data_IF_645558708496
#
_entry.id   IF_645558708496
#
_cell.length_a   1.000
_cell.length_b   1.000
_cell.length_c   1.000
_cell.angle_alpha   90.00
_cell.angle_beta   90.00
_cell.angle_gamma   90.00
#
_symmetry.space_group_name_H-M   'P 1'
#
loop_
_entity.id
_entity.type
_entity.pdbx_description
1 polymer ?
#
# COMPACT_ATOMS: atom_id res chain seq x y z
N UNK A 1 -43.78 30.14 -24.25
CA UNK A 1 -42.94 28.82 -24.80
C UNK A 1 -41.58 29.08 -25.02
N UNK A 2 -40.73 28.30 -24.11
CA UNK A 2 -39.19 28.59 -24.17
C UNK A 2 -38.36 28.32 -24.92
N UNK A 3 -37.28 29.37 -24.82
CA UNK A 3 -35.82 28.97 -25.38
C UNK A 3 -34.45 29.84 -24.49
N UNK A 4 -33.84 28.17 -23.59
CA UNK A 4 -32.87 28.82 -23.64
C UNK A 4 -31.19 28.05 -24.28
N UNK A 5 -30.65 28.81 -24.64
CA UNK A 5 -29.65 28.37 -25.46
C UNK A 5 -28.47 29.55 -25.61
N UNK A 6 -28.18 29.43 -24.11
CA UNK A 6 -26.89 30.31 -23.80
C UNK A 6 -26.55 29.63 -22.46
N UNK A 7 -26.00 28.73 -22.49
CA UNK A 7 -24.98 28.50 -21.06
C UNK A 7 -23.97 27.31 -21.36
N UNK A 8 -23.22 27.59 -22.27
CA UNK A 8 -22.08 27.07 -22.57
C UNK A 8 -20.81 27.83 -22.76
N UNK A 9 -20.33 29.01 -22.99
CA UNK A 9 -19.32 29.71 -22.56
C UNK A 9 -18.68 30.57 -21.77
N UNK A 10 -18.69 30.05 -20.58
CA UNK A 10 -18.11 30.27 -19.33
C UNK A 10 -17.64 29.60 -18.56
N UNK A 11 -16.72 28.44 -18.68
CA UNK A 11 -15.45 27.84 -17.98
C UNK A 11 -14.45 28.77 -17.58
N UNK A 12 -14.52 30.02 -16.90
CA UNK A 12 -13.37 30.76 -16.71
C UNK A 12 -12.20 29.78 -16.21
N UNK A 13 -11.16 30.22 -16.57
CA UNK A 13 -9.90 29.71 -16.19
C UNK A 13 -9.34 29.74 -14.44
N UNK A 14 -10.47 28.69 -13.59
CA UNK A 14 -9.68 29.25 -12.70
C UNK A 14 -8.54 29.23 -12.35
N UNK A 15 -8.06 29.99 -11.51
CA UNK A 15 -6.58 30.41 -11.29
C UNK A 15 -5.83 29.33 -10.62
N UNK A 16 -5.40 28.59 -11.12
CA UNK A 16 -4.41 27.29 -10.46
C UNK A 16 -3.92 28.09 -9.76
N UNK A 17 -3.63 28.84 -9.07
CA UNK A 17 -2.44 29.49 -8.11
C UNK A 17 -3.25 29.47 -6.75
N UNK A 18 -4.63 29.37 -7.12
CA UNK A 18 -5.24 29.30 -5.75
C UNK A 18 -5.82 28.15 -5.28
N UNK A 19 -5.52 26.58 -5.84
CA UNK A 19 -5.20 25.13 -5.66
C UNK A 19 -3.88 25.21 -5.21
N UNK A 20 -3.11 25.40 -5.65
CA UNK A 20 -1.63 25.37 -4.85
C UNK A 20 -1.29 25.87 -4.10
N UNK A 21 -2.42 26.68 -3.49
CA UNK A 21 -2.36 27.30 -1.86
C UNK A 21 -2.93 26.44 -0.58
N UNK A 22 -3.98 25.48 -1.13
CA UNK A 22 -4.08 24.14 -0.28
C UNK A 22 -4.03 23.22 -0.49
N UNK A 23 -2.69 23.29 -1.38
CA UNK A 23 -2.14 21.85 -0.65
C UNK A 23 -2.50 21.25 -2.25
N UNK A 24 -3.45 21.44 -3.26
CA UNK A 24 -3.85 20.96 -4.24
C UNK A 24 -2.65 21.75 -5.45
N UNK A 25 -1.60 20.87 -5.37
CA UNK A 25 -0.94 20.87 -6.59
C UNK A 25 -1.87 19.94 -7.57
N UNK A 26 -1.87 20.65 -9.01
CA UNK A 26 -2.41 20.24 -9.85
C UNK A 26 -1.02 20.14 -10.61
N UNK A 27 -0.56 18.72 -10.54
CA UNK A 27 0.70 18.42 -10.74
C UNK A 27 0.35 17.73 -11.97
N UNK A 28 0.41 18.02 -13.81
CA UNK A 28 0.66 16.86 -14.75
C UNK A 28 1.82 16.03 -14.43
N UNK A 29 1.23 14.89 -14.21
CA UNK A 29 2.50 13.80 -14.49
C UNK A 29 3.13 13.97 -16.20
N UNK A 30 4.61 13.09 -16.21
CA UNK A 30 4.72 12.56 -17.07
C UNK A 30 4.28 11.57 -17.50
N UNK A 31 3.87 11.02 -18.75
CA UNK A 31 3.62 9.82 -19.14
C UNK A 31 4.19 9.14 -20.08
N UNK A 32 5.84 8.50 -19.07
CA UNK A 32 6.90 7.69 -19.97
C UNK A 32 6.59 6.15 -20.28
N UNK A 33 5.19 6.11 -20.42
CA UNK A 33 4.88 4.48 -21.10
C UNK A 33 5.11 4.25 -22.38
N UNK A 34 5.91 2.96 -22.82
CA UNK A 34 6.75 2.60 -23.72
C UNK A 34 7.55 3.13 -24.47
N UNK A 35 8.11 4.11 -23.11
CA UNK A 35 10.05 4.56 -23.73
C UNK A 35 10.76 3.60 -23.42
N UNK A 36 11.78 3.59 -23.99
CA UNK A 36 12.93 2.58 -23.92
C UNK A 36 13.32 2.93 -22.89
N UNK A 37 13.24 3.51 -21.32
CA UNK A 37 14.07 3.83 -20.46
C UNK A 37 13.86 3.06 -19.37
N UNK A 38 14.89 2.92 -18.44
CA UNK A 38 14.80 1.96 -17.36
C UNK A 38 14.10 2.83 -15.96
N UNK A 39 14.09 2.11 -15.24
CA UNK A 39 12.96 2.87 -13.92
C UNK A 39 14.38 3.69 -13.57
N UNK A 40 15.23 3.34 -12.96
CA UNK A 40 16.43 3.59 -12.72
C UNK A 40 16.86 4.82 -13.79
N UNK A 41 16.93 5.02 -15.07
CA UNK A 41 17.40 6.27 -15.58
C UNK A 41 16.31 7.38 -15.17
N UNK A 42 15.34 6.86 -15.14
CA UNK A 42 14.12 7.53 -14.89
C UNK A 42 13.95 8.40 -13.60
N UNK A 43 14.27 7.45 -12.41
CA UNK A 43 14.48 8.18 -11.19
C UNK A 43 15.67 9.37 -11.39
N UNK A 44 16.69 8.60 -12.36
CA UNK A 44 18.03 9.76 -12.00
C UNK A 44 17.24 11.84 -12.81
N UNK A 45 16.44 11.04 -14.56
CA UNK A 45 16.72 12.01 -14.99
C UNK A 45 15.51 13.05 -14.58
N UNK A 46 14.40 12.21 -14.02
CA UNK A 46 12.92 12.87 -13.65
C UNK A 46 12.56 13.25 -12.35
N UNK A 47 13.86 13.11 -11.30
CA UNK A 47 13.92 13.33 -10.00
C UNK A 47 12.72 14.68 -9.54
N UNK A 48 11.82 13.91 -8.76
CA UNK A 48 10.55 15.09 -7.84
C UNK A 48 9.36 15.10 -8.94
N UNK A 49 9.82 14.93 -9.85
CA UNK A 49 8.24 14.99 -11.04
C UNK A 49 7.57 13.64 -11.20
N UNK A 50 6.17 13.70 -10.55
CA UNK A 50 5.13 12.42 -11.02
C UNK A 50 5.35 12.25 -12.16
N UNK A 51 5.52 10.42 -12.16
CA UNK A 51 5.75 10.24 -13.70
C UNK A 51 4.80 8.78 -13.53
N UNK A 52 4.06 8.68 -15.05
CA UNK A 52 3.52 7.29 -14.82
C UNK A 52 4.91 6.80 -16.00
N UNK A 53 4.39 5.08 -15.27
CA UNK A 53 5.75 4.01 -16.01
C UNK A 53 4.86 2.66 -16.43
N UNK A 54 5.27 2.01 -17.38
CA UNK A 54 4.54 0.42 -16.95
C UNK A 54 5.55 -0.16 -16.10
N UNK A 55 4.69 -1.21 -15.63
CA UNK A 55 5.29 -1.81 -14.58
C UNK A 55 4.71 -3.64 -14.51
N UNK A 56 5.60 -4.13 -14.40
CA UNK A 56 4.81 -5.98 -14.68
C UNK A 56 4.74 -5.83 -13.42
N UNK A 57 3.22 -6.38 -12.88
CA UNK A 57 2.66 -6.22 -11.73
C UNK A 57 3.04 -7.26 -10.79
N UNK A 58 3.76 -8.47 -11.13
CA UNK A 58 4.51 -9.44 -10.81
C UNK A 58 5.66 -8.70 -10.21
N UNK A 59 5.91 -7.74 -10.33
CA UNK A 59 7.16 -6.63 -9.47
C UNK A 59 6.63 -5.93 -8.34
N UNK A 60 5.18 -5.97 -8.38
CA UNK A 60 4.33 -5.17 -7.46
C UNK A 60 4.58 -5.45 -5.74
N UNK A 61 4.15 -5.40 -4.98
CA UNK A 61 4.86 -6.16 -3.71
C UNK A 61 3.77 -4.81 -2.64
N UNK A 62 3.03 -5.31 -1.53
CA UNK A 62 1.81 -4.56 -1.14
C UNK A 62 1.70 -5.70 -0.22
N UNK A 63 1.38 -6.00 1.19
CA UNK A 63 0.58 -5.66 2.58
C UNK A 63 0.63 -5.69 3.94
N UNK A 64 1.49 -4.50 3.78
CA UNK A 64 2.56 -4.00 4.79
C UNK A 64 3.76 -5.02 4.54
N UNK A 65 4.48 -5.09 5.99
CA UNK A 65 5.72 -5.61 5.67
C UNK A 65 5.66 -7.52 5.50
N UNK A 66 4.64 -7.54 5.38
CA UNK A 66 4.15 -8.92 4.44
C UNK A 66 5.21 -9.56 2.93
N UNK A 67 5.17 -7.98 2.48
CA UNK A 67 5.36 -8.15 1.00
C UNK A 67 4.80 -9.02 -0.09
N UNK A 68 3.64 -9.33 -0.01
CA UNK A 68 3.03 -10.11 -0.60
C UNK A 68 2.61 -9.52 -2.30
N UNK A 69 2.89 -10.42 -3.13
CA UNK A 69 3.17 -9.96 -4.86
C UNK A 69 1.74 -10.09 -5.21
N UNK A 70 1.71 -9.02 -6.43
CA UNK A 70 0.97 -9.25 -6.80
C UNK A 70 0.80 -9.97 -8.17
N UNK A 71 1.31 -10.81 -8.75
CA UNK A 71 1.93 -11.87 -10.05
C UNK A 71 0.88 -13.09 -10.40
N UNK A 72 1.03 -13.58 -11.52
CA UNK A 72 0.87 -14.92 -11.42
C UNK A 72 0.86 -15.66 -9.93
N UNK A 73 -0.13 -16.39 -9.79
CA UNK A 73 -0.02 -17.21 -8.68
C UNK A 73 0.08 -16.55 -7.27
N UNK A 74 -0.17 -15.09 -7.09
CA UNK A 74 -0.21 -14.37 -5.89
C UNK A 74 -1.00 -14.95 -4.91
N UNK A 75 -0.18 -15.10 -3.30
CA UNK A 75 -1.08 -15.24 -2.52
C UNK A 75 -1.72 -14.45 -1.81
N UNK A 76 -2.03 -13.30 -2.53
CA UNK A 76 -2.10 -11.87 -1.96
C UNK A 76 -3.81 -12.54 -1.67
N UNK A 77 -4.22 -12.06 -0.26
CA UNK A 77 -5.15 -12.59 0.40
C UNK A 77 -6.59 -11.61 -0.70
N UNK A 78 -6.66 -10.07 -0.94
CA UNK A 78 -7.45 -9.81 -1.67
C UNK A 78 -7.41 -10.36 -2.82
N UNK A 79 -6.48 -10.78 -3.44
CA UNK A 79 -6.27 -11.45 -5.30
C UNK A 79 -7.54 -12.77 -5.09
N UNK A 80 -6.40 -13.66 -3.72
CA UNK A 80 -7.28 -14.85 -3.68
C UNK A 80 -8.78 -14.91 -2.99
N UNK A 81 -9.38 -13.90 -2.88
CA UNK A 81 -10.50 -14.04 -2.26
C UNK A 81 -11.49 -13.24 -3.47
N UNK A 82 -10.74 -12.95 -4.05
CA UNK A 82 -11.64 -11.85 -5.46
C UNK A 82 -11.90 -13.32 -6.51
N UNK A 83 -11.09 -13.83 -6.45
CA UNK A 83 -10.31 -15.16 -7.71
C UNK A 83 -11.60 -16.08 -6.89
N UNK A 84 -11.81 -16.28 -5.90
CA UNK A 84 -12.78 -17.58 -4.76
C UNK A 84 -14.62 -17.39 -5.31
N UNK A 85 -14.70 -15.56 -5.05
CA UNK A 85 -15.78 -14.98 -5.32
C UNK A 85 -16.05 -15.33 -6.69
N UNK A 86 -15.51 -14.86 -7.80
CA UNK A 86 -15.46 -15.09 -8.89
C UNK A 86 -15.91 -16.35 -9.49
N UNK A 87 -15.39 -17.22 -8.73
CA UNK A 87 -14.96 -18.74 -9.08
C UNK A 87 -16.55 -19.71 -9.01
N UNK A 88 -17.26 -18.88 -7.70
CA UNK A 88 -18.33 -19.06 -6.85
C UNK A 88 -17.78 -20.34 -5.86
N UNK A 89 -16.36 -19.74 -5.18
CA UNK A 89 -16.12 -21.23 -4.43
C UNK A 89 -16.35 -20.88 -3.02
N UNK A 90 -16.54 -19.68 -2.43
CA UNK A 90 -17.05 -19.21 -1.54
C UNK A 90 -18.66 -18.42 -1.55
N UNK A 91 -19.08 -18.78 -0.39
CA UNK A 91 -20.93 -18.02 -0.03
C UNK A 91 -20.43 -17.17 0.72
N UNK A 92 -19.59 -16.82 1.42
CA UNK A 92 -19.66 -16.45 2.62
C UNK A 92 -18.25 -16.00 2.98
N UNK A 93 -18.48 -14.26 3.42
CA UNK A 93 -16.67 -13.70 3.89
C UNK A 93 -15.93 -14.48 4.77
N UNK A 94 -16.29 -15.25 5.50
CA UNK A 94 -16.03 -16.50 6.60
C UNK A 94 -14.84 -17.39 5.74
N UNK A 95 -15.20 -17.95 4.56
CA UNK A 95 -14.57 -19.18 3.61
C UNK A 95 -13.68 -18.39 2.56
N UNK A 96 -13.36 -17.21 2.70
CA UNK A 96 -12.72 -16.38 2.42
C UNK A 96 -11.40 -16.32 2.43
N UNK A 97 -10.29 -16.24 1.56
CA UNK A 97 -8.74 -16.20 1.90
C UNK A 97 -9.07 -14.93 2.79
N UNK A 98 -9.21 -14.04 2.62
CA UNK A 98 -9.24 -12.94 3.37
C UNK A 98 -9.46 -13.20 4.45
N UNK A 99 -10.77 -13.40 5.35
CA UNK A 99 -10.89 -14.13 6.52
C UNK A 99 -10.30 -14.86 6.95
N UNK A 100 -9.71 -16.11 6.59
CA UNK A 100 -7.88 -16.88 6.77
C UNK A 100 -7.39 -16.19 7.12
N UNK A 101 -6.56 -15.00 6.23
CA UNK A 101 -5.50 -14.67 6.73
C UNK A 101 -5.69 -13.94 8.14
N UNK A 102 -7.24 -12.70 8.21
CA UNK A 102 -6.82 -12.16 9.15
C UNK A 102 -7.03 -12.84 10.73
N UNK A 103 -7.62 -13.78 10.80
CA UNK A 103 -7.73 -14.79 11.75
C UNK A 103 -6.44 -15.38 12.08
N UNK A 104 -5.49 -15.55 11.04
CA UNK A 104 -4.24 -16.37 11.58
C UNK A 104 -3.22 -15.19 11.15
N UNK A 105 -2.97 -14.41 10.92
CA UNK A 105 -2.19 -13.06 10.91
C UNK A 105 -2.80 -12.45 11.85
N UNK A 106 -2.22 -12.73 13.03
CA UNK A 106 -2.43 -11.84 14.58
C UNK A 106 -1.00 -11.26 15.24
N UNK A 107 -0.16 -10.73 14.38
CA UNK A 107 0.95 -10.44 15.74
C UNK A 107 0.47 -9.70 16.74
N UNK A 108 1.08 -9.35 18.09
CA UNK A 108 0.77 -8.49 18.97
C UNK A 108 2.10 -7.35 18.87
N UNK A 109 3.08 -7.51 18.85
CA UNK A 109 3.90 -6.16 18.19
C UNK A 109 4.44 -5.95 17.33
N UNK A 110 4.62 -4.79 17.24
CA UNK A 110 5.30 -4.14 15.71
C UNK A 110 6.54 -5.44 15.37
N UNK A 111 7.81 -5.91 16.53
CA UNK A 111 8.43 -6.84 16.27
C UNK A 111 7.88 -7.67 15.33
N UNK A 112 7.28 -8.39 16.31
CA UNK A 112 6.51 -9.64 15.44
C UNK A 112 5.97 -9.40 14.03
N UNK A 113 5.47 -8.13 13.70
CA UNK A 113 4.67 -8.04 12.37
C UNK A 113 5.69 -7.56 11.29
N UNK A 114 6.81 -7.20 11.55
CA UNK A 114 8.48 -6.74 11.05
C UNK A 114 9.07 -7.86 10.91
N UNK A 115 8.61 -9.39 11.57
CA UNK A 115 9.11 -10.03 11.31
C UNK A 115 10.64 -10.32 12.26
N UNK A 116 11.20 -9.46 12.95
CA UNK A 116 12.15 -9.29 13.59
C UNK A 116 11.86 -10.00 15.28
N UNK A 117 12.97 -11.06 15.53
CA UNK A 117 12.85 -12.04 16.68
C UNK A 117 12.46 -10.80 18.19
N UNK A 118 11.57 -10.95 18.85
CA UNK A 118 11.56 -10.06 19.81
C UNK A 118 12.49 -10.31 21.12
N UNK A 119 13.44 -10.94 21.01
CA UNK A 119 14.78 -11.08 21.67
C UNK A 119 15.76 -10.28 21.38
N UNK A 120 16.10 -9.89 20.22
CA UNK A 120 16.81 -8.80 19.51
C UNK A 120 16.21 -7.65 19.11
N UNK A 121 14.80 -7.26 19.22
CA UNK A 121 14.29 -6.39 18.96
C UNK A 121 14.56 -5.19 20.06
N UNK A 122 14.59 -3.68 19.58
CA UNK A 122 14.76 -2.49 20.49
C UNK A 122 13.19 -2.89 21.51
N UNK A 123 13.39 -2.46 22.63
CA UNK A 123 12.62 -2.56 23.53
C UNK A 123 11.12 -1.97 22.53
N UNK A 124 10.96 -0.40 22.65
CA UNK A 124 9.86 0.12 22.10
C UNK A 124 9.27 -0.62 21.07
N UNK A 125 10.02 -1.44 19.79
CA UNK A 125 9.36 -2.28 19.24
C UNK A 125 8.29 -3.39 19.91
N UNK A 126 8.65 -4.39 20.58
CA UNK A 126 7.81 -5.04 21.59
C UNK A 126 6.86 -3.86 22.43
N UNK A 127 7.19 -2.87 22.57
CA UNK A 127 6.26 -2.20 23.48
C UNK A 127 4.52 -1.76 22.98
N UNK A 128 5.02 -1.33 21.65
CA UNK A 128 4.48 -1.09 20.51
C UNK A 128 3.32 -2.14 19.70
N UNK A 129 2.41 -2.14 19.65
CA UNK A 129 1.61 -3.10 18.71
C UNK A 129 1.71 -2.67 16.63
N UNK A 130 1.33 -2.84 16.08
CA UNK A 130 1.62 -3.70 14.93
C UNK A 130 1.15 -2.13 14.67
N UNK A 131 1.85 -1.31 13.25
CA UNK A 131 1.63 0.12 12.80
C UNK A 131 1.35 -0.30 11.21
N UNK A 132 0.36 0.33 10.78
CA UNK A 132 0.59 0.02 9.27
C UNK A 132 1.44 1.26 8.73
N UNK A 133 1.69 0.34 7.69
CA UNK A 133 3.00 1.35 6.53
C UNK A 133 4.31 1.42 7.47
N UNK A 134 4.30 0.93 8.95
CA UNK A 134 5.46 1.60 9.59
C UNK A 134 6.80 0.15 8.42
N UNK A 135 7.87 1.11 8.48
CA UNK A 135 8.88 0.27 7.77
C UNK A 135 10.25 0.66 7.80
N UNK A 136 11.55 0.75 7.63
CA UNK A 136 13.07 0.72 8.33
C UNK A 136 13.34 2.21 7.53
N UNK A 137 12.65 2.56 6.30
CA UNK A 137 12.70 3.67 6.04
C UNK A 137 11.62 4.50 6.01
N UNK A 138 10.78 4.32 7.04
CA UNK A 138 9.92 5.11 7.26
C UNK A 138 10.12 6.49 7.39
N UNK A 139 9.50 7.82 7.20
CA UNK A 139 9.95 8.99 7.94
C UNK A 139 9.82 9.09 9.10
N UNK A 140 9.72 10.48 9.29
CA UNK A 140 9.38 11.29 11.13
C UNK A 140 7.99 10.80 11.47
N UNK A 141 6.46 10.37 10.84
CA UNK A 141 5.47 10.23 10.78
C UNK A 141 5.51 8.64 11.78
N UNK A 142 6.30 8.04 10.62
CA UNK A 142 6.32 6.93 11.88
C UNK A 142 7.02 6.45 13.38
N UNK A 143 8.00 7.55 13.66
CA UNK A 143 8.17 8.08 14.91
C UNK A 143 7.51 8.71 15.58
N UNK A 144 6.73 9.64 15.42
CA UNK A 144 5.97 9.97 15.73
C UNK A 144 4.57 8.92 16.13
N UNK A 145 4.08 8.37 15.40
CA UNK A 145 3.41 7.54 15.84
C UNK A 145 3.76 5.94 16.79
N UNK A 146 5.04 5.59 16.41
CA UNK A 146 5.82 4.44 17.52
C UNK A 146 5.63 5.32 18.72
N UNK A 147 6.17 6.82 19.36
CA UNK A 147 5.97 7.39 20.52
C UNK A 147 4.71 7.82 20.84
N UNK A 148 3.86 8.01 20.49
CA UNK A 148 2.40 7.78 20.91
C UNK A 148 2.21 6.63 21.27
N UNK A 149 2.43 5.65 20.38
CA UNK A 149 2.04 4.12 20.87
C UNK A 149 2.43 3.68 22.35
N UNK A 150 3.47 4.01 22.43
CA UNK A 150 4.10 4.15 23.63
C UNK A 150 4.08 4.42 24.78
N UNK A 151 3.54 5.92 24.92
CA UNK A 151 2.69 6.88 26.02
C UNK A 151 1.82 6.08 26.24
N UNK A 152 0.92 5.59 25.28
CA UNK A 152 -0.62 4.76 25.66
C UNK A 152 -0.41 3.57 25.97
N UNK A 153 0.67 3.73 26.02
CA UNK A 153 0.39 1.27 26.66
C UNK A 153 1.48 2.10 27.89
N UNK A 154 1.96 3.17 28.27
CA UNK A 154 2.72 3.24 29.82
C UNK A 154 1.53 3.97 30.82
N UNK A 155 0.62 4.23 30.17
CA UNK A 155 -0.40 5.32 30.94
C UNK A 155 -1.76 4.85 32.09
N UNK A 156 -1.66 3.40 31.16
CA UNK A 156 -2.44 2.10 31.78
C UNK A 156 -4.04 2.51 31.56
N UNK A 157 -4.83 1.43 32.04
CA UNK A 157 -6.43 1.45 31.49
C UNK A 157 -7.18 2.22 31.62
N UNK A 158 -6.91 3.68 32.05
CA UNK A 158 -7.84 4.61 32.46
C UNK A 158 -7.64 5.80 31.26
N UNK A 159 -6.62 5.49 30.43
CA UNK A 159 -6.35 5.88 28.83
C UNK A 159 -6.67 5.72 27.77
N UNK A 160 -7.62 4.34 27.95
CA UNK A 160 -8.37 3.45 26.84
C UNK A 160 -9.89 3.66 26.84
N UNK A 161 -10.14 4.46 28.06
CA UNK A 161 -12.17 5.01 27.71
C UNK A 161 -11.92 5.65 26.57
N UNK A 162 -11.69 6.29 25.52
CA UNK A 162 -12.21 7.05 24.55
C UNK A 162 -11.15 6.98 23.07
N UNK A 163 -10.64 5.73 23.21
CA UNK A 163 -10.20 5.28 21.57
C UNK A 163 -11.32 5.19 20.51
N UNK A 164 -11.52 5.88 19.87
CA UNK A 164 -12.78 5.55 18.85
C UNK A 164 -12.28 4.70 17.92
N UNK A 165 -13.17 3.52 18.29
CA UNK A 165 -13.24 2.58 16.91
C UNK A 165 -12.32 2.28 15.38
N UNK A 166 -12.37 3.72 15.02
CA UNK A 166 -11.72 3.98 14.14
C UNK A 166 -9.74 3.61 14.04
N UNK A 167 -9.57 3.58 15.37
CA UNK A 167 -7.94 3.34 15.53
C UNK A 167 -7.97 1.64 15.91
N UNK A 168 -8.71 1.05 16.44
CA UNK A 168 -8.91 -0.78 16.23
C UNK A 168 -8.75 -0.71 14.71
N UNK A 169 -9.80 -0.56 14.12
CA UNK A 169 -9.25 -0.80 12.39
C UNK A 169 -7.83 -0.17 11.32
N UNK A 170 -7.41 0.87 12.48
CA UNK A 170 -6.35 1.26 11.64
C UNK A 170 -4.87 0.56 11.13
N UNK A 171 -4.66 -0.22 11.74
CA UNK A 171 -4.08 -1.10 11.13
C UNK A 171 -4.22 -2.23 10.09
N UNK A 172 -4.74 -1.94 8.80
CA UNK A 172 -5.37 -2.20 7.82
C UNK A 172 -4.88 -3.89 7.59
N UNK A 173 -3.64 -4.55 7.59
CA UNK A 173 -2.98 -5.52 7.45
C UNK A 173 -2.68 -6.60 8.47
N UNK A 174 -3.17 -6.51 9.28
CA UNK A 174 -3.17 -7.62 10.81
C UNK A 174 -4.30 -7.60 11.36
N UNK A 175 -4.38 -9.00 11.44
CA UNK A 175 -5.90 -9.21 12.24
C UNK A 175 -6.16 -9.34 13.58
N UNK A 176 -6.92 -9.97 14.70
CA UNK A 176 -8.07 -9.97 13.76
C UNK A 176 -8.75 -9.03 13.23
N UNK A 177 -9.81 -8.79 12.13
CA UNK A 177 -11.02 -8.17 12.00
C UNK A 177 -12.44 -8.42 12.27
N UNK A 178 -13.10 -7.67 12.62
CA UNK A 178 -14.46 -7.78 12.58
C UNK A 178 -15.12 -8.32 11.13
N UNK A 179 -15.87 -9.02 11.29
CA UNK A 179 -16.76 -9.60 9.80
C UNK A 179 -16.99 -8.89 9.01
N UNK A 180 -18.01 -7.69 9.44
CA UNK A 180 -18.42 -6.68 8.63
C UNK A 180 -17.14 -5.76 7.80
N UNK A 181 -16.19 -5.87 8.45
CA UNK A 181 -15.14 -5.13 8.06
C UNK A 181 -14.88 -5.95 6.66
N UNK A 182 -14.68 -7.13 6.76
CA UNK A 182 -14.11 -7.92 5.56
C UNK A 182 -15.31 -8.22 4.46
N UNK A 183 -16.51 -8.29 4.87
CA UNK A 183 -17.59 -8.14 3.81
C UNK A 183 -17.87 -6.72 3.26
N UNK A 184 -17.76 -5.98 3.75
CA UNK A 184 -17.11 -4.55 2.81
C UNK A 184 -16.21 -4.43 1.96
N UNK A 185 -14.66 -4.82 2.33
CA UNK A 185 -13.65 -5.27 1.30
C UNK A 185 -14.04 -6.04 0.27
N UNK A 186 -14.92 -6.96 0.60
CA UNK A 186 -15.18 -8.15 -0.73
C UNK A 186 -15.65 -7.48 -1.08
N UNK A 187 -16.98 -6.79 -0.91
CA UNK A 187 -17.85 -6.22 -1.83
C UNK A 187 -17.29 -5.32 -2.71
N UNK A 188 -16.58 -4.43 -2.02
CA UNK A 188 -15.73 -3.17 -2.67
C UNK A 188 -14.66 -3.98 -3.69
N UNK A 189 -14.41 -4.87 -3.76
CA UNK A 189 -13.47 -5.83 -4.25
C UNK A 189 -14.32 -6.33 -5.61
N UNK A 190 -15.13 -6.84 -5.56
CA UNK A 190 -16.21 -7.31 -6.57
C UNK A 190 -17.17 -5.73 -7.46
N UNK A 191 -17.55 -4.73 -6.72
CA UNK A 191 -17.65 -3.45 -7.30
C UNK A 191 -16.29 -3.07 -8.15
N UNK A 192 -15.31 -2.84 -8.16
CA UNK A 192 -14.00 -2.43 -8.34
C UNK A 192 -13.81 -3.67 -9.75
N UNK A 193 -14.16 -4.75 -9.46
CA UNK A 193 -13.93 -5.24 -10.65
C UNK A 193 -15.00 -5.32 -11.74
N UNK A 194 -15.89 -5.15 -11.07
CA UNK A 194 -17.40 -5.09 -12.41
C UNK A 194 -17.03 -3.52 -12.98
N UNK A 195 -16.61 -2.43 -12.34
CA UNK A 195 -16.13 -1.54 -13.16
C UNK A 195 -15.30 -1.56 -13.84
N UNK A 196 -13.99 -1.84 -13.68
CA UNK A 196 -12.99 -2.48 -14.16
C UNK A 196 -13.08 -3.01 -15.65
N UNK A 197 -14.00 -4.14 -15.56
CA UNK A 197 -14.03 -4.89 -16.69
C UNK A 197 -15.22 -4.34 -17.46
N UNK A 198 -16.09 -3.05 -17.15
CA UNK A 198 -17.13 -2.42 -17.97
C UNK A 198 -16.42 -1.42 -18.86
N UNK A 199 -15.71 -1.07 -18.09
CA UNK A 199 -15.32 0.42 -18.59
C UNK A 199 -13.58 0.22 -19.02
N UNK A 200 -12.74 -0.24 -18.50
CA UNK A 200 -11.49 -0.79 -18.60
C UNK A 200 -10.62 0.07 -17.65
N UNK A 201 -9.54 -0.44 -17.27
CA UNK A 201 -8.70 0.64 -16.13
C UNK A 201 -8.53 2.33 -16.57
N UNK A 202 -9.05 3.10 -15.47
CA UNK A 202 -9.29 4.44 -16.23
C UNK A 202 -8.26 4.98 -15.27
N UNK A 203 -7.45 5.82 -15.49
CA UNK A 203 -6.66 6.79 -15.28
C UNK A 203 -7.06 8.33 -15.35
N UNK A 204 -8.18 8.24 -15.45
CA UNK A 204 -8.86 10.06 -15.56
C UNK A 204 -9.29 10.80 -14.63
N UNK A 205 -8.13 11.80 -14.55
CA UNK A 205 -8.74 12.59 -13.68
C UNK A 205 -9.85 13.59 -14.44
N UNK A 206 -11.09 13.03 -13.48
CA UNK A 206 -12.07 14.31 -13.10
C UNK A 206 -11.56 15.54 -12.63
N UNK A 207 -11.68 17.01 -13.30
CA UNK A 207 -10.95 17.74 -12.68
C UNK A 207 -11.07 18.45 -11.18
N UNK A 208 -11.96 17.21 -10.20
CA UNK A 208 -12.40 18.15 -9.56
C UNK A 208 -11.80 16.82 -8.05
N UNK A 209 -10.41 15.67 -8.68
CA UNK A 209 -10.31 14.21 -7.79
C UNK A 209 -8.71 14.91 -7.75
N UNK A 210 -8.22 14.24 -6.28
CA UNK A 210 -7.05 14.74 -6.56
C UNK A 210 -6.55 13.36 -7.52
N UNK A 211 -5.26 13.40 -8.30
CA UNK A 211 -4.29 12.75 -8.98
C UNK A 211 -4.11 11.33 -8.85
N UNK A 212 -3.59 11.53 -7.46
CA UNK A 212 -2.95 10.55 -6.57
C UNK A 212 -4.20 9.06 -6.09
N UNK A 213 -5.88 9.64 -6.04
CA UNK A 213 -6.76 8.43 -5.74
C UNK A 213 -6.76 8.02 -7.28
N UNK A 214 -6.17 7.99 -8.43
CA UNK A 214 -7.23 7.23 -9.59
C UNK A 214 -6.03 6.31 -10.62
N UNK A 215 -4.38 6.42 -9.56
CA UNK A 215 -3.01 5.37 -10.12
C UNK A 215 -2.97 4.58 -8.69
N UNK A 216 -2.67 3.91 -9.32
CA UNK A 216 -1.19 2.57 -8.23
C UNK A 216 -0.07 3.69 -8.13
N UNK A 217 -0.04 4.19 -6.93
CA UNK A 217 1.07 5.04 -6.67
C UNK A 217 2.23 4.04 -6.19
N UNK A 218 3.09 4.22 -6.43
CA UNK A 218 4.24 2.97 -5.94
C UNK A 218 5.60 3.88 -5.36
N UNK A 219 6.05 3.39 -4.79
CA UNK A 219 7.17 3.72 -4.09
C UNK A 219 8.82 2.63 -4.70
N UNK A 220 9.91 3.34 -5.15
CA UNK A 220 10.59 2.04 -5.68
C UNK A 220 11.72 1.00 -4.84
N UNK A 221 11.74 0.32 -4.98
CA UNK A 221 12.69 -0.71 -3.67
C UNK A 221 13.83 -0.76 -4.88
N UNK A 222 14.91 -0.60 -4.67
CA UNK A 222 16.61 -0.71 -5.69
C UNK A 222 17.26 -1.42 -4.76
N UNK A 223 17.73 -2.74 -5.34
CA UNK A 223 18.56 -3.72 -5.25
C UNK A 223 19.79 -4.13 -6.29
N UNK A 224 20.78 -3.44 -6.29
CA UNK A 224 21.23 -3.97 -7.33
C UNK A 224 20.93 -3.39 -8.64
N UNK A 225 20.93 -3.62 -9.35
CA UNK A 225 20.08 -3.33 -11.02
C UNK A 225 18.81 -3.91 -11.22
N UNK A 226 18.05 -4.36 -10.15
CA UNK A 226 16.65 -4.69 -9.90
C UNK A 226 15.45 -3.96 -9.43
N UNK A 227 14.75 -3.87 -9.34
CA UNK A 227 13.47 -2.63 -9.01
C UNK A 227 12.39 -3.69 -8.75
N UNK A 228 12.01 -3.20 -7.78
CA UNK A 228 10.65 -3.82 -7.35
C UNK A 228 9.40 -2.59 -6.53
N UNK A 229 8.73 -2.53 -6.97
CA UNK A 229 7.27 -1.37 -6.27
C UNK A 229 6.55 -1.89 -5.50
N UNK A 230 6.27 -0.89 -4.06
CA UNK A 230 6.18 -0.81 -2.80
C UNK A 230 4.65 -0.14 -3.42
N UNK A 231 3.53 -1.16 -3.33
CA UNK A 231 2.19 -0.41 -3.67
C UNK A 231 1.94 0.72 -2.83
N UNK A 232 2.04 1.88 -2.46
CA UNK A 232 1.75 2.79 -1.44
C UNK A 232 0.15 3.44 -1.31
N UNK A 233 0.05 3.39 -2.53
CA UNK A 233 -2.05 3.64 -2.66
C UNK A 233 -2.76 3.16 -3.96
N UNK A 234 -3.81 2.39 -4.00
CA UNK A 234 -4.57 1.55 -4.99
C UNK A 234 -4.24 0.18 -5.01
N UNK A 235 -3.77 -0.35 -3.68
CA UNK A 235 -3.95 -1.77 -3.66
C UNK A 235 -4.97 -2.58 -3.77
N UNK A 236 -6.31 -2.34 -3.48
CA UNK A 236 -7.61 -2.61 -3.92
C UNK A 236 -7.50 -2.94 -5.97
N UNK A 237 -7.40 -1.98 -6.38
CA UNK A 237 -7.03 -1.86 -7.78
C UNK A 237 -6.04 -2.82 -8.57
N UNK A 238 -4.80 -2.96 -7.71
CA UNK A 238 -3.56 -3.55 -7.64
C UNK A 238 -4.53 -5.12 -7.99
N UNK A 239 -4.99 -5.25 -6.90
CA UNK A 239 -5.56 -6.97 -6.40
C UNK A 239 -6.78 -7.03 -7.51
N UNK A 240 -7.68 -6.16 -8.03
CA UNK A 240 -8.00 -6.68 -9.11
C UNK A 240 -7.73 -6.97 -10.43
N UNK A 241 -6.35 -6.10 -10.75
CA UNK A 241 -6.02 -5.84 -11.95
C UNK A 241 -4.78 -7.35 -11.94
N UNK A 242 -4.51 -7.75 -10.70
CA UNK A 242 -3.42 -9.05 -10.39
C UNK A 242 -5.22 -10.47 -10.83
N UNK A 243 -5.77 -10.34 -10.42
CA UNK A 243 -7.31 -11.32 -10.50
C UNK A 243 -7.81 -11.55 -11.89
N UNK A 244 -7.64 -10.24 -12.90
CA UNK A 244 -7.96 -9.96 -13.69
C UNK A 244 -6.89 -10.38 -14.99
N UNK A 245 -5.32 -11.04 -14.47
CA UNK A 245 -4.89 -11.68 -15.43
C UNK A 245 -3.56 -10.68 -15.94
N UNK A 246 -4.02 -9.12 -15.35
CA UNK A 246 -2.82 -8.21 -15.87
C UNK A 246 -1.64 -8.50 -15.80
N UNK A 247 -0.77 -8.63 -17.09
CA UNK A 247 0.74 -8.76 -16.76
C UNK A 247 1.74 -6.98 -16.57
N UNK A 248 1.12 -6.23 -17.18
CA UNK A 248 1.68 -5.04 -16.98
C UNK A 248 0.22 -3.85 -16.19
N UNK A 249 0.96 -3.08 -15.60
CA UNK A 249 0.34 -1.79 -15.28
C UNK A 249 0.85 -0.84 -14.90
N UNK A 250 -0.02 0.78 -15.55
CA UNK A 250 0.30 1.70 -15.79
C UNK A 250 0.09 2.28 -13.56
N UNK A 251 1.82 2.70 -13.72
CA UNK A 251 1.88 3.35 -12.25
C UNK A 251 2.27 4.43 -11.93
N UNK A 252 2.01 4.98 -11.07
CA UNK A 252 2.71 6.38 -10.64
C UNK A 252 3.80 6.42 -10.25
N UNK A 253 5.14 6.95 -10.16
CA UNK A 253 5.81 6.85 -9.40
C UNK A 253 5.84 8.00 -8.15
N UNK A 254 5.71 7.25 -6.71
CA UNK A 254 5.67 8.16 -5.66
C UNK A 254 6.64 9.73 -5.68
N UNK A 255 6.46 11.15 -5.25
CA UNK A 255 7.17 11.91 -5.11
C UNK A 255 7.26 12.70 -3.89
N UNK A 256 6.08 12.06 -2.81
CA UNK A 256 6.22 12.64 -1.86
C UNK A 256 6.79 11.76 -0.80
N UNK A 257 7.13 12.74 0.24
CA UNK A 257 8.71 12.30 0.73
C UNK A 257 7.49 11.89 2.19
N UNK A 258 6.62 12.05 2.49
CA UNK A 258 5.47 12.34 3.49
C UNK A 258 5.46 10.87 4.42
N UNK A 259 5.69 9.81 3.74
CA UNK A 259 5.34 8.94 4.22
C UNK A 259 7.17 8.05 4.28
N UNK A 260 7.97 8.45 3.73
CA UNK A 260 9.71 8.37 3.56
C UNK A 260 10.28 8.61 1.98
N UNK A 261 11.12 7.62 1.87
CA UNK A 261 11.59 7.96 0.42
C UNK A 261 11.07 7.62 -0.31
N UNK A 262 10.60 8.02 -1.62
CA UNK A 262 10.18 7.19 -2.87
C UNK A 262 10.72 6.19 -3.79
N UNK A 263 12.37 6.24 -3.57
CA UNK A 263 13.43 5.25 -3.41
C UNK A 263 13.88 4.87 -2.25
N UNK A 264 13.41 3.76 -2.34
CA UNK A 264 14.51 3.03 -0.94
C UNK A 264 15.80 1.84 -2.04
N UNK A 265 16.75 2.65 -1.43
CA UNK A 265 18.10 1.59 -2.16
C UNK A 265 18.93 0.61 -1.32
N UNK A 266 18.89 -0.46 -1.12
CA UNK A 266 19.00 -1.58 -0.10
C UNK A 266 20.41 -1.10 0.53
N UNK A 267 21.47 -0.56 -0.40
CA UNK A 267 22.81 0.16 -0.25
C UNK A 267 22.68 1.44 0.62
N UNK A 268 21.63 1.93 1.12
CA UNK A 268 21.15 3.01 1.67
C UNK A 268 21.07 2.37 3.12
N UNK A 269 20.63 1.38 3.59
CA UNK A 269 20.74 0.78 4.63
C UNK A 269 20.51 1.57 6.11
N UNK A 270 22.14 1.89 6.27
CA UNK A 270 23.01 2.50 7.35
C UNK A 270 22.40 4.11 7.50
N UNK A 271 21.54 4.53 6.62
CA UNK A 271 20.76 6.20 6.19
C UNK A 271 19.61 6.00 6.57
N UNK A 272 18.59 4.91 6.56
CA UNK A 272 17.60 4.93 6.14
C UNK A 272 17.02 5.08 7.87
N UNK A 273 15.96 6.03 8.51
CA UNK A 273 15.80 6.76 9.43
C UNK A 273 15.68 5.83 10.76
N UNK A 274 15.05 4.58 10.77
CA UNK A 274 14.72 4.23 12.16
C UNK A 274 16.11 3.24 12.14
N UNK A 275 17.07 2.89 11.33
CA UNK A 275 18.71 2.60 11.49
C UNK A 275 19.61 3.46 11.90
N UNK A 276 19.17 4.62 11.73
CA UNK A 276 20.14 5.81 12.24
C UNK A 276 19.92 6.40 13.36
N UNK A 277 18.66 5.39 13.68
CA UNK A 277 18.06 6.19 15.11
C UNK A 277 18.12 5.05 16.21
N UNK A 278 19.38 3.93 15.77
CA UNK A 278 19.16 2.84 16.52
C UNK A 278 17.92 1.76 17.05
N UNK A 279 16.79 2.37 16.41
CA UNK A 279 15.25 1.63 16.77
C UNK A 279 15.27 -0.07 16.11
N UNK A 280 15.82 0.15 14.76
CA UNK A 280 16.16 -0.93 13.96
C UNK A 280 17.38 -1.62 13.77
N UNK A 281 18.18 -2.70 14.45
CA UNK A 281 19.65 -2.78 13.53
C UNK A 281 19.51 -3.05 12.45
N UNK A 282 20.70 -2.71 11.74
CA UNK A 282 20.82 -2.96 10.05
C UNK A 282 20.57 -3.96 9.61
N UNK A 283 20.89 -5.05 10.22
CA UNK A 283 21.06 -6.06 9.81
C UNK A 283 19.42 -6.72 9.80
N UNK A 284 18.67 -5.93 10.44
CA UNK A 284 17.42 -6.76 10.36
C UNK A 284 16.90 -5.90 9.55
N UNK A 285 16.91 -4.70 9.71
CA UNK A 285 16.22 -3.50 8.42
C UNK A 285 16.22 -3.90 7.17
N UNK A 286 17.74 -4.78 6.75
CA UNK A 286 18.15 -5.41 5.24
C UNK A 286 17.49 -6.71 5.05
N UNK A 287 16.96 -7.45 6.16
CA UNK A 287 16.23 -8.77 5.94
C UNK A 287 14.73 -8.58 6.05
N UNK A 288 13.99 -7.26 6.44
CA UNK A 288 13.11 -6.69 5.99
C UNK A 288 13.31 -6.46 4.84
N UNK A 289 13.80 -5.39 4.36
CA UNK A 289 13.89 -5.27 3.05
C UNK A 289 14.36 -6.04 1.91
N UNK A 290 14.91 -7.24 1.76
CA UNK A 290 15.03 -8.27 0.98
C UNK A 290 14.10 -9.16 0.76
N UNK A 291 13.30 -9.51 1.90
CA UNK A 291 12.42 -10.31 2.14
C UNK A 291 10.73 -9.43 1.81
N UNK A 292 11.10 -8.26 1.79
CA UNK A 292 9.49 -7.91 1.13
C UNK A 292 10.22 -7.82 -0.21
N UNK A 293 11.47 -7.32 -0.82
CA UNK A 293 11.57 -7.42 -2.23
C UNK A 293 11.18 -8.37 -3.06
N UNK A 294 11.99 -9.61 -2.66
CA UNK A 294 11.70 -11.06 -3.33
C UNK A 294 10.03 -11.12 -3.16
N UNK A 295 9.33 -11.02 -1.97
CA UNK A 295 7.95 -11.59 -1.41
C UNK A 295 7.72 -12.83 -0.77
N UNK A 296 8.76 -12.57 0.24
CA UNK A 296 8.85 -13.59 1.25
C UNK A 296 7.99 -12.83 2.51
N UNK A 297 7.58 -13.75 3.68
CA UNK A 297 6.71 -13.44 4.69
C UNK A 297 7.80 -13.80 5.90
N UNK A 298 7.02 -13.03 7.19
CA UNK A 298 8.05 -12.81 8.25
C UNK A 298 7.69 -14.47 8.74
N UNK A 299 8.60 -14.56 9.72
CA UNK A 299 8.31 -15.83 10.77
C UNK A 299 7.02 -15.82 11.35
N UNK A 300 6.63 -16.81 11.42
CA UNK A 300 5.03 -17.05 11.86
C UNK A 300 4.30 -16.60 11.16
N UNK A 301 4.58 -16.34 9.96
CA UNK A 301 3.11 -16.09 9.13
C UNK A 301 2.58 -16.90 8.29
N UNK A 302 0.99 -17.23 8.46
CA UNK A 302 0.45 -18.29 8.03
C UNK A 302 0.26 -19.29 6.66
N UNK A 303 0.11 -19.62 6.86
CA UNK A 303 -0.17 -20.86 5.46
C UNK A 303 -1.03 -20.45 4.66
N UNK A 304 -1.03 -19.62 4.01
CA UNK A 304 -2.45 -18.83 3.04
C UNK A 304 -3.26 -19.69 1.85
N UNK A 305 -4.48 -19.45 1.98
CA UNK A 305 -5.65 -20.25 1.46
C UNK A 305 -5.40 -19.81 -0.11
N UNK A 306 -5.35 -20.91 -1.34
CA UNK A 306 -5.14 -20.55 -2.74
C UNK A 306 -6.69 -20.80 -3.20
N UNK A 307 -7.00 -19.86 -4.38
CA UNK A 307 -8.24 -19.93 -4.85
C UNK A 307 -8.05 -21.56 -5.31
N UNK A 308 -9.35 -22.60 -6.41
CA UNK A 308 -9.41 -23.47 -6.89
C UNK A 308 -8.39 -24.74 -5.97
N UNK A 309 -8.06 -24.79 -5.09
CA UNK A 309 -7.94 -25.73 -4.12
C UNK A 309 -8.91 -26.22 -2.83
N UNK A 310 -9.84 -26.95 -3.13
CA UNK A 310 -10.85 -27.61 -2.18
C UNK A 310 -9.74 -29.22 -1.87
#
# INVERSE_FOLDING_TARGET
MAEPLRLLAAVRQFPIRALAKIGVGVYRSHDLRGLPITVLELLERYRKRPSVVECPLAHCRWFGPTGLAYGPGSLHPYVQSLLQHLRGECDSYQETCLAHYWRSWTPVTLAQSLGIDPESAHPLLNACPPLSDFMPWGGKLHFEALRCAAESHVSGPLAQKKIPVSREISVRQVGPKPDWFGELRIHHLVTLHQQIASEGYRQRASACLPYIRQHLVVDCMVRDDDVRFLVANGQHRASVLSAMGQELVPVLLNVSHKRGPSVIRRSESSNWPLVRMGLIAESDALDIFDRVFDGRQPNGFPVLMRAGKV
#
